data_IF_084434088679
#
_entry.id   IF_084434088679
#
_cell.length_a   1.000
_cell.length_b   1.000
_cell.length_c   1.000
_cell.angle_alpha   90.00
_cell.angle_beta   90.00
_cell.angle_gamma   90.00
#
_symmetry.space_group_name_H-M   'P 1'
#
loop_
_entity.id
_entity.type
_entity.pdbx_description
1 polymer ?
#
# COMPACT_ATOMS: atom_id res chain seq x y z
N UNK A 1 45.37 -13.71 -12.02
CA UNK A 1 43.41 -14.13 -11.96
C UNK A 1 43.07 -12.85 -10.86
N UNK A 2 42.28 -11.91 -10.90
CA UNK A 2 41.87 -11.21 -10.03
C UNK A 2 40.64 -11.86 -9.43
N UNK A 3 41.01 -12.19 -8.09
CA UNK A 3 39.86 -13.09 -7.62
C UNK A 3 38.76 -11.98 -7.57
N UNK A 4 37.53 -11.72 -8.16
CA UNK A 4 36.36 -11.02 -8.04
C UNK A 4 35.79 -11.55 -6.78
N UNK A 5 36.20 -10.77 -5.47
CA UNK A 5 35.70 -11.21 -4.48
C UNK A 5 34.35 -10.38 -4.09
N UNK A 6 33.31 -10.23 -5.24
CA UNK A 6 31.72 -9.56 -5.64
C UNK A 6 30.96 -11.02 -4.15
N UNK A 7 30.65 -9.80 -3.26
CA UNK A 7 29.35 -10.29 -2.76
C UNK A 7 28.27 -10.63 -2.99
N UNK A 8 27.72 -9.73 -3.78
CA UNK A 8 26.39 -9.40 -3.85
C UNK A 8 26.56 -8.85 -5.74
N UNK A 9 25.67 -9.32 -6.63
CA UNK A 9 25.19 -8.63 -7.78
C UNK A 9 24.04 -9.05 -8.44
N UNK A 10 23.33 -8.54 -8.78
CA UNK A 10 21.87 -9.10 -9.03
C UNK A 10 21.78 -7.70 -10.52
N UNK A 11 21.13 -8.74 -11.55
CA UNK A 11 21.24 -7.84 -12.99
C UNK A 11 19.65 -8.13 -13.56
N UNK A 12 18.53 -6.71 -13.80
CA UNK A 12 17.67 -6.63 -14.90
C UNK A 12 17.57 -5.88 -16.19
N UNK A 13 16.65 -5.96 -16.88
CA UNK A 13 15.76 -5.07 -18.07
C UNK A 13 15.10 -4.17 -17.22
N UNK A 14 13.98 -4.13 -16.67
CA UNK A 14 13.13 -3.88 -15.93
C UNK A 14 13.26 -3.08 -15.37
N UNK A 15 14.11 -1.69 -15.82
CA UNK A 15 14.43 -0.52 -14.69
C UNK A 15 13.13 0.60 -13.91
N UNK A 16 12.00 0.02 -15.10
CA UNK A 16 10.75 1.02 -14.61
C UNK A 16 10.05 0.25 -13.10
N UNK A 17 10.28 -0.39 -13.16
CA UNK A 17 9.76 -1.72 -11.80
C UNK A 17 10.89 -1.28 -10.84
N UNK A 18 12.10 -1.22 -10.67
CA UNK A 18 13.32 -0.46 -9.57
C UNK A 18 12.37 0.79 -9.26
N UNK A 19 12.42 1.62 -10.58
CA UNK A 19 12.36 2.92 -10.23
C UNK A 19 11.29 3.12 -9.39
N UNK A 20 10.28 2.54 -9.82
CA UNK A 20 8.49 2.60 -9.07
C UNK A 20 8.89 2.55 -7.84
N UNK A 21 9.60 1.22 -7.38
CA UNK A 21 9.56 0.38 -6.05
C UNK A 21 10.35 2.04 -5.30
N UNK A 22 11.83 2.35 -5.70
CA UNK A 22 12.67 2.89 -5.22
C UNK A 22 11.66 4.62 -4.94
N UNK A 23 10.88 5.01 -5.73
CA UNK A 23 9.88 6.36 -5.74
C UNK A 23 9.00 6.04 -4.45
N UNK A 24 8.74 4.97 -4.41
CA UNK A 24 7.62 4.63 -3.00
C UNK A 24 8.17 5.39 -1.73
N UNK A 25 9.94 5.13 -1.93
CA UNK A 25 10.60 5.31 -0.18
C UNK A 25 10.90 6.65 -0.15
N UNK A 26 10.29 7.75 -1.26
CA UNK A 26 11.26 9.30 -1.57
C UNK A 26 10.02 10.17 -0.13
N UNK A 27 8.63 10.01 -0.17
CA UNK A 27 8.04 10.32 1.06
C UNK A 27 8.42 10.67 2.74
N UNK A 28 8.97 9.37 2.87
CA UNK A 28 9.59 8.54 4.36
C UNK A 28 10.86 9.36 4.60
N UNK A 29 12.30 9.66 3.65
CA UNK A 29 13.24 10.14 3.99
C UNK A 29 13.30 11.13 4.35
N UNK A 30 13.67 11.95 5.46
CA UNK A 30 14.02 13.56 6.00
C UNK A 30 15.19 13.81 5.62
N UNK A 31 16.36 12.66 5.55
CA UNK A 31 17.51 12.38 5.51
C UNK A 31 17.78 11.67 3.90
N UNK A 32 16.86 11.37 3.47
CA UNK A 32 17.34 10.80 2.09
C UNK A 32 18.37 9.37 2.41
N UNK A 33 18.75 8.97 4.07
CA UNK A 33 19.57 7.97 3.78
C UNK A 33 18.67 6.51 3.96
N UNK A 34 18.87 5.43 3.25
CA UNK A 34 18.46 4.38 2.94
C UNK A 34 18.87 3.02 3.05
N UNK A 35 18.70 2.34 4.33
CA UNK A 35 19.10 0.88 4.51
C UNK A 35 18.71 0.16 3.68
N UNK A 36 20.00 -0.81 3.22
CA UNK A 36 19.62 -1.68 1.79
C UNK A 36 19.96 -2.66 3.15
N UNK A 37 19.35 -4.05 2.99
CA UNK A 37 19.59 -5.32 3.08
C UNK A 37 19.32 -6.22 2.55
N UNK A 38 20.67 -7.03 1.97
CA UNK A 38 21.00 -8.08 0.71
C UNK A 38 21.21 -9.70 1.22
N UNK A 39 20.56 -10.70 0.73
CA UNK A 39 20.62 -11.79 1.23
C UNK A 39 20.47 -12.43 0.10
N UNK A 40 20.08 -13.65 0.29
CA UNK A 40 19.73 -14.94 -0.79
C UNK A 40 18.23 -15.02 -1.25
N UNK A 41 17.37 -14.08 -0.93
CA UNK A 41 15.97 -14.05 -0.83
C UNK A 41 15.79 -12.73 -1.98
N UNK A 42 16.52 -11.49 -1.67
CA UNK A 42 16.29 -10.31 -2.67
C UNK A 42 17.04 -9.57 -1.91
N UNK A 43 16.23 -7.97 -2.22
CA UNK A 43 16.63 -6.85 -1.52
C UNK A 43 15.86 -6.20 -0.53
N UNK A 44 16.02 -5.92 0.56
CA UNK A 44 15.33 -4.86 1.25
C UNK A 44 15.91 -3.72 1.63
N UNK A 45 14.57 -2.49 1.59
CA UNK A 45 15.19 -1.32 1.27
C UNK A 45 14.37 -0.80 2.80
N UNK A 46 14.71 -0.22 3.55
CA UNK A 46 14.12 0.18 4.89
C UNK A 46 14.34 1.69 5.45
N UNK A 47 13.27 2.65 5.38
CA UNK A 47 13.98 3.91 6.04
C UNK A 47 12.56 4.14 6.95
N UNK A 48 12.88 5.12 8.21
CA UNK A 48 11.82 5.64 9.08
C UNK A 48 11.69 7.16 8.96
N UNK A 49 10.83 7.69 9.62
CA UNK A 49 10.69 9.18 9.59
C UNK A 49 10.49 8.88 11.76
N UNK A 50 11.37 9.57 12.29
CA UNK A 50 10.78 10.38 13.34
C UNK A 50 10.02 9.44 14.61
N UNK A 51 10.32 8.10 14.36
CA UNK A 51 10.19 6.82 14.89
C UNK A 51 8.57 6.44 14.79
N UNK A 52 7.52 7.40 13.85
CA UNK A 52 6.41 7.49 13.94
C UNK A 52 5.65 6.59 12.71
N UNK A 53 6.33 6.61 11.31
CA UNK A 53 6.11 5.66 10.28
C UNK A 53 7.73 5.33 9.96
N UNK A 54 7.53 3.86 9.53
CA UNK A 54 8.59 3.43 8.84
C UNK A 54 8.11 2.51 7.41
N UNK A 55 8.45 2.55 6.26
CA UNK A 55 8.10 1.84 5.62
C UNK A 55 9.47 0.45 4.91
N UNK A 56 8.95 -0.87 4.85
CA UNK A 56 9.83 -1.44 4.49
C UNK A 56 9.15 -2.12 3.03
N UNK A 57 10.12 -1.71 1.86
CA UNK A 57 10.14 -2.64 0.11
C UNK A 57 11.16 -3.62 0.10
N UNK A 58 10.48 -5.07 -0.24
CA UNK A 58 11.23 -5.82 -0.57
C UNK A 58 11.29 -5.91 -2.15
N UNK A 59 12.22 -6.04 -2.75
CA UNK A 59 12.21 -6.94 -4.17
C UNK A 59 13.32 -8.03 -4.57
N UNK A 60 12.29 -9.24 -4.55
CA UNK A 60 12.23 -10.69 -4.33
C UNK A 60 13.39 -10.74 -5.93
N UNK A 61 14.30 -11.94 -5.23
CA UNK A 61 15.50 -11.98 -6.61
C UNK A 61 14.89 -12.67 -7.95
N UNK A 62 13.48 -13.09 -8.11
CA UNK A 62 13.14 -13.28 -9.28
C UNK A 62 12.55 -12.28 -10.19
N UNK A 63 12.93 -11.21 -9.49
CA UNK A 63 12.21 -9.58 -9.95
C UNK A 63 13.55 -9.22 -11.13
N UNK A 64 14.86 -10.28 -10.88
CA UNK A 64 16.30 -10.13 -11.95
C UNK A 64 16.53 -11.29 -12.55
N UNK A 65 17.14 -11.02 -13.82
CA UNK A 65 17.67 -11.94 -14.33
C UNK A 65 18.68 -13.05 -14.15
N UNK A 66 19.26 -12.62 -13.63
CA UNK A 66 20.33 -12.82 -12.39
C UNK A 66 20.89 -12.19 -11.26
N UNK A 67 20.88 -13.08 -10.15
CA UNK A 67 20.82 -12.92 -8.64
C UNK A 67 21.68 -13.54 -7.79
N UNK A 68 23.16 -13.21 -7.25
CA UNK A 68 24.06 -13.40 -6.45
C UNK A 68 24.41 -12.86 -5.88
N UNK A 69 24.43 -14.12 -4.35
CA UNK A 69 24.38 -13.07 -3.40
C UNK A 69 25.55 -14.51 -2.35
N UNK A 70 26.96 -14.38 -1.96
CA UNK A 70 27.40 -15.39 -1.57
C UNK A 70 27.54 -15.06 -0.03
N UNK A 71 26.50 -15.97 0.24
CA UNK A 71 25.59 -16.14 1.60
C UNK A 71 27.31 -17.17 2.39
N UNK A 72 28.14 -17.58 2.19
CA UNK A 72 29.46 -18.69 2.77
C UNK A 72 30.28 -17.27 3.52
N UNK A 73 30.14 -15.84 3.09
CA UNK A 73 30.47 -15.33 3.65
C UNK A 73 29.65 -14.62 4.34
N UNK A 74 28.70 -13.88 4.56
CA UNK A 74 28.01 -13.66 5.55
C UNK A 74 26.18 -13.90 5.06
N UNK A 75 25.33 -14.01 6.36
CA UNK A 75 24.05 -14.54 5.81
C UNK A 75 22.84 -13.75 5.11
N UNK A 76 23.85 -12.02 5.87
CA UNK A 76 23.00 -11.00 5.01
C UNK A 76 24.30 -9.86 5.06
N UNK A 77 24.27 -8.51 4.45
CA UNK A 77 24.81 -7.58 4.48
C UNK A 77 23.54 -6.25 4.43
N UNK A 78 23.89 -5.37 5.34
CA UNK A 78 23.52 -4.06 5.54
C UNK A 78 24.48 -3.39 4.89
N UNK A 79 23.68 -2.11 3.74
CA UNK A 79 24.46 -0.97 3.47
C UNK A 79 23.44 0.05 3.56
N UNK A 80 23.99 1.20 3.85
CA UNK A 80 23.56 2.57 4.16
C UNK A 80 23.72 3.19 2.55
N UNK A 81 22.87 3.79 1.80
CA UNK A 81 23.11 4.89 0.66
C UNK A 81 22.17 5.89 0.53
N UNK A 82 22.56 7.03 -0.06
CA UNK A 82 21.14 8.16 -0.45
C UNK A 82 20.49 7.58 -1.43
N UNK A 83 19.16 7.48 -1.21
CA UNK A 83 18.88 7.24 -1.80
C UNK A 83 18.34 7.80 -3.41
N UNK A 84 18.48 9.29 -2.99
CA UNK A 84 18.23 10.33 -4.15
C UNK A 84 19.20 10.05 -5.07
N UNK A 85 20.65 9.77 -4.88
CA UNK A 85 21.27 9.77 -5.92
C UNK A 85 21.09 8.39 -6.62
N UNK A 86 20.82 7.09 -6.47
CA UNK A 86 20.03 6.29 -6.84
C UNK A 86 19.05 6.43 -7.76
N UNK A 87 18.32 7.39 -7.61
CA UNK A 87 16.86 7.56 -8.24
C UNK A 87 17.40 8.59 -9.00
N UNK A 88 18.19 9.01 -9.33
CA UNK A 88 18.34 10.20 -10.21
C UNK A 88 19.21 9.01 -11.48
N UNK A 89 20.37 8.56 -10.78
CA UNK A 89 20.52 7.52 -12.06
C UNK A 89 19.89 6.90 -12.89
N UNK A 90 19.09 6.20 -12.18
CA UNK A 90 18.36 5.30 -12.80
C UNK A 90 17.10 5.97 -13.57
N UNK A 91 16.35 7.11 -12.96
CA UNK A 91 15.74 7.90 -14.02
C UNK A 91 16.19 8.49 -15.34
N UNK A 92 17.90 9.43 -14.81
CA UNK A 92 18.23 9.58 -16.07
C UNK A 92 18.08 8.93 -17.55
N UNK A 93 18.86 7.41 -16.96
CA UNK A 93 18.74 6.36 -17.79
C UNK A 93 17.25 6.20 -18.51
N UNK A 94 16.33 5.74 -17.60
CA UNK A 94 14.77 5.59 -17.86
C UNK A 94 14.22 6.38 -18.95
N UNK A 95 14.61 7.94 -18.67
CA UNK A 95 14.55 8.80 -19.58
C UNK A 95 14.54 9.15 -20.98
N UNK A 96 16.17 9.06 -20.92
CA UNK A 96 16.32 8.76 -22.23
C UNK A 96 15.96 7.55 -23.13
N UNK A 97 15.17 6.46 -22.87
CA UNK A 97 15.07 5.70 -23.24
C UNK A 97 13.59 5.54 -23.29
N UNK A 98 12.51 6.17 -22.71
CA UNK A 98 11.11 6.69 -22.87
C UNK A 98 10.54 7.89 -24.10
N UNK A 99 11.38 8.62 -23.76
CA UNK A 99 11.49 9.69 -24.87
C UNK A 99 11.57 9.24 -26.45
N UNK A 100 12.48 8.57 -26.66
CA UNK A 100 12.86 8.16 -27.93
C UNK A 100 11.83 7.14 -28.67
N UNK A 101 10.76 7.06 -27.99
CA UNK A 101 9.51 5.91 -28.17
C UNK A 101 8.35 6.94 -28.51
N UNK A 102 8.48 8.79 -28.31
CA UNK A 102 7.28 9.31 -28.18
C UNK A 102 7.38 10.45 -29.45
N UNK A 103 7.65 10.30 -30.59
CA UNK A 103 7.55 10.86 -31.47
C UNK A 103 6.57 10.42 -32.88
N UNK A 104 5.49 10.93 -32.45
CA UNK A 104 4.25 10.82 -33.65
C UNK A 104 4.94 12.22 -34.46
N UNK A 105 4.74 11.92 -35.90
CA UNK A 105 5.45 12.35 -36.38
C UNK A 105 4.51 13.86 -36.70
N UNK A 106 5.97 14.76 -36.56
CA UNK A 106 5.91 15.41 -38.04
C UNK A 106 7.31 15.95 -38.27
N UNK A 107 7.73 16.30 -38.71
CA UNK A 107 9.56 17.15 -39.62
C UNK A 107 10.76 16.94 -39.45
N UNK A 108 11.29 16.07 -40.26
CA UNK A 108 12.67 16.42 -40.26
C UNK A 108 14.14 15.73 -39.37
N UNK A 109 14.66 14.52 -39.28
CA UNK A 109 16.30 14.39 -39.40
C UNK A 109 16.89 14.23 -38.17
N UNK A 110 15.95 13.43 -37.21
CA UNK A 110 16.69 12.73 -36.35
C UNK A 110 17.01 11.40 -36.63
N UNK A 111 18.11 10.77 -36.04
CA UNK A 111 18.36 9.04 -35.76
C UNK A 111 17.58 8.11 -35.69
N UNK A 112 17.24 6.84 -36.68
CA UNK A 112 16.61 5.70 -36.36
C UNK A 112 17.26 5.44 -34.63
N UNK A 113 16.70 5.59 -33.59
CA UNK A 113 16.91 4.89 -32.59
C UNK A 113 15.57 3.34 -32.38
N UNK A 114 16.94 2.53 -32.48
CA UNK A 114 16.31 1.35 -32.84
C UNK A 114 15.43 1.06 -31.69
N UNK A 115 14.52 0.38 -32.16
CA UNK A 115 13.33 -0.06 -31.21
C UNK A 115 13.71 -1.21 -30.36
N UNK A 116 14.83 -1.49 -30.25
CA UNK A 116 15.67 -2.98 -29.72
C UNK A 116 16.29 -2.87 -28.81
N UNK A 117 16.91 -1.19 -28.12
CA UNK A 117 17.93 -1.45 -27.34
C UNK A 117 17.51 -1.51 -25.65
N UNK A 118 17.67 -2.50 -25.44
CA UNK A 118 17.04 -2.85 -24.21
C UNK A 118 18.17 -2.66 -22.97
N UNK A 119 18.06 -1.52 -22.16
CA UNK A 119 19.30 -1.17 -21.27
C UNK A 119 19.25 -2.09 -19.91
N UNK A 120 20.08 -2.67 -19.72
CA UNK A 120 20.30 -3.68 -19.15
C UNK A 120 21.03 -2.89 -17.39
N UNK A 121 20.72 -3.12 -16.75
CA UNK A 121 20.91 -2.34 -15.39
C UNK A 121 21.37 -3.89 -14.06
N UNK A 122 22.90 -3.87 -13.93
CA UNK A 122 23.86 -4.67 -13.02
C UNK A 122 23.60 -3.68 -11.84
N UNK A 123 23.24 -4.21 -10.97
CA UNK A 123 23.80 -3.73 -9.01
C UNK A 123 24.78 -4.52 -8.82
N UNK A 124 26.13 -4.08 -7.90
CA UNK A 124 26.65 -5.11 -7.23
C UNK A 124 27.28 -4.48 -5.91
N UNK A 125 28.03 -4.92 -5.03
CA UNK A 125 28.20 -4.52 -3.73
C UNK A 125 29.57 -5.82 -3.66
N UNK A 126 30.52 -4.99 -2.91
CA UNK A 126 31.88 -5.78 -2.73
C UNK A 126 31.97 -6.14 -1.34
N UNK A 127 31.30 -5.37 -0.25
CA UNK A 127 31.33 -5.80 1.01
C UNK A 127 31.67 -4.11 1.84
N UNK A 128 31.99 -4.57 2.84
CA UNK A 128 32.18 -3.29 3.75
C UNK A 128 33.21 -2.37 3.14
N UNK A 129 33.33 -0.96 3.05
CA UNK A 129 33.94 -0.18 3.09
C UNK A 129 34.26 -0.14 1.07
N UNK A 130 33.46 -0.27 0.60
CA UNK A 130 33.63 -0.51 -0.77
C UNK A 130 31.62 0.21 -1.44
N UNK A 131 32.42 1.02 -2.60
CA UNK A 131 30.98 1.50 -3.22
C UNK A 131 29.41 0.61 -3.39
N UNK A 132 28.39 0.86 -3.41
CA UNK A 132 27.56 0.51 -3.78
C UNK A 132 27.39 0.63 -5.62
N UNK A 133 27.77 -0.46 -6.14
CA UNK A 133 27.97 0.18 -7.93
C UNK A 133 26.52 -0.32 -8.58
N UNK A 134 26.03 0.51 -9.90
CA UNK A 134 25.21 0.44 -10.44
C UNK A 134 26.07 0.60 -12.01
N UNK A 135 25.52 -0.44 -12.73
CA UNK A 135 26.58 -0.52 -13.97
C UNK A 135 25.02 -0.65 -15.28
N UNK A 136 25.01 0.52 -16.07
CA UNK A 136 23.95 0.50 -16.95
C UNK A 136 24.51 0.22 -18.63
N UNK A 137 24.00 -0.71 -19.55
CA UNK A 137 24.28 -1.14 -20.28
C UNK A 137 23.87 -1.12 -21.55
N UNK A 138 23.67 -0.43 -22.92
CA UNK A 138 23.09 -0.87 -23.67
C UNK A 138 23.68 -1.38 -24.50
N UNK A 139 23.28 -1.15 -26.34
CA UNK A 139 24.50 -1.93 -27.41
C UNK A 139 25.34 -0.83 -27.73
N UNK A 140 25.55 0.33 -26.97
CA UNK A 140 26.60 1.80 -27.83
C UNK A 140 27.45 2.33 -26.54
N UNK A 141 26.57 2.05 -25.30
CA UNK A 141 27.20 2.64 -23.99
C UNK A 141 27.01 1.39 -22.86
N UNK A 142 28.00 1.69 -21.68
CA UNK A 142 28.11 1.36 -20.77
C UNK A 142 28.51 2.69 -19.62
N UNK A 143 27.36 2.89 -18.74
CA UNK A 143 28.21 4.19 -17.60
C UNK A 143 27.84 3.32 -16.45
N UNK A 144 28.99 3.35 -15.69
CA UNK A 144 29.22 2.91 -14.13
C UNK A 144 29.13 4.33 -13.04
N UNK A 145 28.32 4.14 -12.52
CA UNK A 145 27.97 5.00 -11.00
C UNK A 145 28.24 4.32 -9.93
N UNK A 146 29.25 4.67 -9.24
CA UNK A 146 29.67 4.31 -8.08
C UNK A 146 28.74 5.13 -6.32
N UNK A 147 28.17 4.68 -5.74
CA UNK A 147 27.69 5.50 -4.75
C UNK A 147 28.86 5.02 -3.38
N UNK A 148 29.05 6.25 -2.53
CA UNK A 148 29.31 6.05 -0.95
C UNK A 148 28.35 5.25 -0.41
N UNK A 149 29.43 4.09 0.57
CA UNK A 149 28.43 3.65 1.60
C UNK A 149 28.35 4.44 2.91
N UNK A 150 28.09 3.92 3.70
CA UNK A 150 28.40 4.67 5.12
C UNK A 150 27.86 3.54 6.22
N UNK A 151 28.54 3.38 7.25
CA UNK A 151 27.80 2.51 8.53
C UNK A 151 27.10 3.59 8.97
N UNK A 152 25.05 2.66 9.25
CA UNK A 152 24.97 3.46 10.08
C UNK A 152 24.36 2.16 11.11
N UNK A 153 24.38 2.52 12.09
CA UNK A 153 23.05 2.05 13.49
C UNK A 153 21.85 1.11 13.38
N UNK A 154 21.40 0.01 13.66
CA UNK A 154 19.87 -0.47 12.81
C UNK A 154 19.12 0.54 12.94
N UNK A 155 18.32 0.35 11.89
CA UNK A 155 17.02 1.05 12.20
C UNK A 155 16.41 0.61 13.59
N UNK A 156 16.07 1.65 14.42
CA UNK A 156 15.15 1.65 15.28
C UNK A 156 13.75 1.20 15.34
N UNK A 157 13.12 0.02 15.35
CA UNK A 157 12.47 -0.88 15.39
C UNK A 157 11.33 -0.57 16.64
N UNK A 158 11.80 0.16 17.73
CA UNK A 158 11.19 0.13 18.84
C UNK A 158 9.77 0.57 19.37
N UNK A 159 8.64 -0.60 18.88
CA UNK A 159 7.35 0.25 18.77
C UNK A 159 6.41 0.69 17.83
N UNK A 160 7.00 0.60 16.51
CA UNK A 160 6.87 -0.54 15.19
C UNK A 160 6.69 -1.51 15.32
N UNK A 161 6.28 -2.41 15.90
CA UNK A 161 6.22 -4.21 15.68
C UNK A 161 4.79 -4.15 15.70
N UNK A 162 4.14 -4.79 14.73
CA UNK A 162 2.27 -4.25 15.03
C UNK A 162 2.42 -6.24 16.35
N UNK A 163 1.39 -6.12 17.28
CA UNK A 163 1.18 -6.83 17.69
C UNK A 163 -0.20 -8.50 17.22
N UNK A 164 0.53 -8.85 16.34
CA UNK A 164 -0.47 -9.86 15.65
C UNK A 164 -1.71 -10.72 16.26
N UNK A 165 -0.98 -10.95 17.67
CA UNK A 165 -2.17 -11.79 18.51
C UNK A 165 -3.41 -10.79 18.98
N UNK A 166 -3.06 -9.28 18.68
CA UNK A 166 -4.13 -8.48 19.15
C UNK A 166 -4.70 -7.39 18.34
N UNK A 167 -5.07 -7.64 17.54
CA UNK A 167 -5.54 -7.17 15.97
C UNK A 167 -6.90 -6.37 16.27
N UNK A 168 -7.06 -5.29 16.51
CA UNK A 168 -8.48 -4.66 16.05
C UNK A 168 -8.88 -4.79 15.40
N UNK A 169 -8.72 -4.19 14.07
CA UNK A 169 -9.40 -4.96 13.35
C UNK A 169 -7.92 -5.73 11.71
N UNK A 170 -9.05 -6.13 10.96
CA UNK A 170 -8.39 -6.10 9.61
C UNK A 170 -9.09 -5.62 8.09
N UNK A 171 -8.73 -5.13 7.21
CA UNK A 171 -9.06 -4.25 6.28
C UNK A 171 -8.62 -4.77 4.48
N UNK A 172 -8.87 -5.28 3.70
CA UNK A 172 -8.40 -5.47 2.46
C UNK A 172 -9.26 -4.54 1.35
N UNK A 173 -8.69 -3.30 1.10
CA UNK A 173 -8.96 -2.47 0.34
C UNK A 173 -8.06 -2.32 -1.31
N UNK A 174 -8.89 -1.84 -1.67
CA UNK A 174 -8.39 -1.81 -3.56
C UNK A 174 -7.80 -0.49 -3.98
N UNK A 175 -6.51 -0.24 -4.15
CA UNK A 175 -5.96 0.34 -4.08
C UNK A 175 -5.88 1.65 -5.04
N UNK A 176 -6.39 1.65 -6.30
CA UNK A 176 -6.68 2.75 -6.75
C UNK A 176 -7.92 4.26 -6.40
N UNK A 177 -8.70 2.96 -5.42
CA UNK A 177 -9.92 3.28 -4.55
C UNK A 177 -9.00 4.53 -3.80
N UNK A 178 -8.24 3.80 -2.82
CA UNK A 178 -7.84 4.49 -1.79
C UNK A 178 -6.56 5.54 -2.01
N UNK A 179 -6.03 5.30 -3.23
CA UNK A 179 -4.98 6.29 -4.08
C UNK A 179 -6.04 7.61 -3.98
N UNK A 180 -6.87 7.13 -4.60
CA UNK A 180 -7.87 9.07 -4.97
C UNK A 180 -8.42 9.41 -3.84
N UNK A 181 -8.93 8.56 -3.14
CA UNK A 181 -9.55 9.19 -1.45
C UNK A 181 -8.20 9.74 -0.78
N UNK A 182 -7.13 9.40 -1.08
CA UNK A 182 -5.47 10.53 -0.03
C UNK A 182 -4.99 11.32 -0.82
N UNK A 183 -6.04 11.20 -2.47
CA UNK A 183 -5.52 12.31 -3.59
C UNK A 183 -6.80 13.51 -3.27
N UNK A 184 -7.90 13.52 -3.00
CA UNK A 184 -9.21 14.31 -2.24
C UNK A 184 -8.67 14.88 -1.11
N UNK A 185 -8.21 14.08 -0.20
CA UNK A 185 -7.66 14.21 1.32
C UNK A 185 -6.43 15.52 0.91
N UNK A 186 -5.66 15.05 0.16
CA UNK A 186 -4.61 15.91 0.15
C UNK A 186 -5.04 17.82 -0.84
N UNK A 187 -5.91 17.22 -1.63
CA UNK A 187 -6.82 18.86 -2.30
C UNK A 187 -7.08 19.40 -1.37
N UNK A 188 -7.63 18.79 -0.45
CA UNK A 188 -8.80 19.61 0.61
C UNK A 188 -7.56 20.49 1.97
N UNK A 189 -6.67 19.98 1.91
CA UNK A 189 -5.30 20.58 2.15
C UNK A 189 -5.66 19.97 4.06
N UNK A 190 -6.23 18.71 4.22
CA UNK A 190 -6.20 18.14 5.14
C UNK A 190 -4.96 17.87 6.17
N UNK A 191 -5.21 18.36 7.44
CA UNK A 191 -3.93 18.07 8.37
C UNK A 191 -4.27 17.07 9.38
N UNK A 192 -5.70 17.05 9.89
CA UNK A 192 -6.11 15.50 10.19
C UNK A 192 -7.23 14.55 9.84
N UNK A 193 -6.70 13.21 9.33
CA UNK A 193 -7.15 12.19 9.05
C UNK A 193 -7.55 11.13 9.61
N UNK A 194 -8.74 10.88 9.64
CA UNK A 194 -9.06 9.60 10.83
C UNK A 194 -9.75 8.67 9.33
N UNK A 195 -9.30 7.27 9.74
CA UNK A 195 -9.58 5.89 9.63
C UNK A 195 -10.97 5.36 9.92
N UNK A 196 -11.87 5.39 9.71
CA UNK A 196 -13.53 4.83 10.30
C UNK A 196 -13.86 3.71 10.01
N UNK A 197 -13.55 2.45 10.65
CA UNK A 197 -14.24 1.32 9.78
C UNK A 197 -15.09 0.45 10.93
N UNK A 198 -16.64 0.01 10.29
CA UNK A 198 -17.60 -0.96 11.18
C UNK A 198 -18.13 -1.63 10.38
N UNK A 199 -18.54 -2.42 10.87
CA UNK A 199 -19.64 -3.61 10.72
C UNK A 199 -20.48 -3.63 10.96
N UNK A 200 -21.81 -3.12 9.99
CA UNK A 200 -23.07 -2.76 10.34
C UNK A 200 -23.88 -3.90 9.95
N UNK A 201 -25.03 -4.47 10.93
CA UNK A 201 -25.67 -5.51 10.68
C UNK A 201 -27.15 -5.10 10.22
N UNK A 202 -27.46 -5.75 8.94
CA UNK A 202 -28.49 -5.39 8.06
C UNK A 202 -29.33 -6.67 8.71
N UNK A 203 -30.02 -5.96 9.81
CA UNK A 203 -31.02 -6.60 10.33
C UNK A 203 -32.34 -7.94 9.27
N UNK A 204 -32.53 -6.98 8.09
CA UNK A 204 -33.44 -7.10 7.12
C UNK A 204 -32.75 -8.82 6.51
N UNK A 205 -31.56 -8.36 6.35
CA UNK A 205 -30.85 -9.28 5.09
C UNK A 205 -29.80 -10.42 6.42
N UNK A 206 -29.81 -10.12 7.56
CA UNK A 206 -28.80 -10.78 7.99
C UNK A 206 -27.64 -10.62 7.41
N UNK A 207 -26.78 -10.23 6.27
CA UNK A 207 -26.14 -9.60 6.13
C UNK A 207 -25.24 -8.43 6.57
N UNK A 208 -23.70 -8.96 6.96
CA UNK A 208 -22.85 -7.46 7.47
C UNK A 208 -22.87 -6.63 6.44
N UNK A 209 -22.94 -5.32 6.37
CA UNK A 209 -22.05 -4.08 5.65
C UNK A 209 -21.23 -3.45 5.82
N UNK A 210 -20.08 -4.08 5.43
CA UNK A 210 -18.60 -3.22 6.08
C UNK A 210 -19.09 -1.74 5.25
N UNK A 211 -18.53 -0.78 6.15
CA UNK A 211 -18.65 0.43 6.21
C UNK A 211 -16.88 1.03 6.27
N UNK A 212 -16.35 1.86 5.11
CA UNK A 212 -14.88 2.24 5.79
C UNK A 212 -15.22 3.87 4.68
N UNK A 213 -14.68 4.48 5.82
CA UNK A 213 -14.63 6.17 5.24
C UNK A 213 -13.32 6.70 5.69
N UNK A 214 -12.90 7.69 4.77
CA UNK A 214 -11.87 8.50 5.36
C UNK A 214 -12.42 9.73 5.91
N UNK A 215 -12.44 10.13 7.15
CA UNK A 215 -13.20 11.84 7.85
C UNK A 215 -11.78 12.74 7.78
N UNK A 216 -11.40 14.09 6.74
CA UNK A 216 -10.69 14.84 7.27
C UNK A 216 -11.41 15.69 8.23
N UNK A 217 -11.04 16.38 8.92
CA UNK A 217 -10.93 17.59 10.43
C UNK A 217 -9.71 18.51 9.89
N UNK A 218 -10.61 19.77 9.37
CA UNK A 218 -10.13 21.14 9.18
C UNK A 218 -10.55 22.30 9.64
N UNK A 219 -9.47 23.06 10.63
CA UNK A 219 -10.07 23.86 11.30
C UNK A 219 -10.82 24.97 10.51
N UNK A 220 -10.96 25.80 9.38
CA UNK A 220 -11.53 26.11 8.73
C UNK A 220 -12.69 25.97 8.31
N UNK A 221 -12.79 24.63 7.53
CA UNK A 221 -13.71 23.87 6.53
C UNK A 221 -14.45 22.80 7.17
N UNK A 222 -14.30 22.72 8.37
CA UNK A 222 -15.07 22.06 9.47
C UNK A 222 -14.57 20.32 9.28
N UNK A 223 -15.60 19.23 9.72
CA UNK A 223 -15.15 17.80 8.75
C UNK A 223 -16.20 17.10 7.82
N UNK A 224 -14.93 16.31 6.95
CA UNK A 224 -15.53 16.46 5.57
C UNK A 224 -15.39 14.82 5.71
N UNK A 225 -16.62 14.05 5.07
CA UNK A 225 -16.05 12.42 4.69
C UNK A 225 -15.76 11.87 3.63
N UNK A 226 -15.55 10.92 3.17
CA UNK A 226 -15.02 10.42 2.10
C UNK A 226 -15.88 9.07 2.34
N UNK A 227 -16.93 8.49 1.93
CA UNK A 227 -17.41 6.88 2.26
C UNK A 227 -16.51 6.00 0.87
N UNK A 228 -15.99 4.88 1.37
CA UNK A 228 -15.68 4.02 0.37
C UNK A 228 -16.45 2.96 -0.08
N UNK A 229 -16.84 2.86 -1.57
CA UNK A 229 -18.21 2.26 -1.73
C UNK A 229 -17.75 0.56 -1.23
N UNK A 230 -18.92 -0.15 -0.45
CA UNK A 230 -18.90 -1.04 0.17
C UNK A 230 -18.67 -2.43 -0.82
N UNK A 231 -18.78 -2.45 -1.86
CA UNK A 231 -19.26 -3.72 -3.33
C UNK A 231 -17.55 -4.66 -2.59
N UNK A 232 -17.56 -5.62 -2.59
CA UNK A 232 -16.70 -6.77 -2.59
C UNK A 232 -15.20 -6.67 -3.72
N UNK A 233 -15.94 -6.60 -4.39
CA UNK A 233 -14.54 -5.69 -5.78
C UNK A 233 -13.63 -4.63 -4.89
N UNK A 234 -13.93 -3.87 -4.35
CA UNK A 234 -13.47 -2.62 -3.59
C UNK A 234 -12.71 -3.04 -1.90
N UNK A 235 -13.76 -3.22 -1.44
CA UNK A 235 -13.89 -3.66 0.18
C UNK A 235 -14.33 -5.21 -0.01
N UNK A 236 -12.68 -6.07 -0.11
CA UNK A 236 -12.69 -7.36 -0.53
C UNK A 236 -12.63 -8.21 1.15
N UNK A 237 -12.23 -7.45 1.93
CA UNK A 237 -11.98 -7.94 3.58
C UNK A 237 -11.94 -6.82 4.65
N UNK A 238 -13.26 -7.22 5.44
CA UNK A 238 -13.26 -6.39 6.70
C UNK A 238 -13.69 -7.23 7.87
N UNK A 239 -12.75 -7.27 9.29
CA UNK A 239 -13.03 -7.97 10.35
C UNK A 239 -13.07 -6.88 11.46
N UNK A 240 -13.22 -6.84 12.48
CA UNK A 240 -13.36 -6.56 13.33
C UNK A 240 -12.87 -7.32 14.41
N UNK A 241 -12.23 -7.06 15.47
CA UNK A 241 -12.22 -7.98 16.45
C UNK A 241 -12.44 -7.61 17.94
N UNK A 242 -13.16 -8.17 18.68
CA UNK A 242 -13.43 -7.87 20.18
C UNK A 242 -12.03 -7.53 21.12
N UNK A 243 -12.00 -6.49 21.58
CA UNK A 243 -11.04 -6.48 22.41
C UNK A 243 -10.67 -7.56 23.66
N UNK A 244 -12.04 -8.19 23.81
CA UNK A 244 -11.73 -8.79 25.16
C UNK A 244 -12.07 -10.43 24.60
N UNK A 245 -11.98 -10.94 23.12
CA UNK A 245 -11.87 -12.14 22.64
C UNK A 245 -11.26 -11.62 20.91
N UNK A 246 -10.08 -12.62 20.52
CA UNK A 246 -9.97 -11.56 19.31
C UNK A 246 -10.19 -12.44 18.17
N UNK A 247 -10.91 -14.01 18.84
CA UNK A 247 -11.83 -14.75 18.16
C UNK A 247 -12.87 -14.31 17.47
N UNK A 248 -13.10 -13.54 18.26
CA UNK A 248 -15.10 -12.79 18.29
C UNK A 248 -14.88 -11.82 17.07
N UNK A 249 -15.56 -11.90 16.07
CA UNK A 249 -15.79 -10.66 15.25
C UNK A 249 -17.06 -9.79 15.80
N UNK A 250 -16.58 -8.55 16.46
CA UNK A 250 -17.03 -7.46 16.54
C UNK A 250 -18.03 -7.20 15.70
N UNK A 251 -19.30 -6.74 16.19
CA UNK A 251 -20.46 -5.75 15.26
C UNK A 251 -20.85 -4.39 15.59
N UNK A 252 -21.46 -3.38 14.59
CA UNK A 252 -21.99 -2.32 15.10
C UNK A 252 -21.11 -1.72 16.13
N UNK A 253 -19.73 -1.97 16.27
CA UNK A 253 -18.79 -1.36 16.96
C UNK A 253 -17.67 -0.60 16.00
N UNK A 254 -17.59 0.55 16.11
CA UNK A 254 -16.61 0.91 14.74
C UNK A 254 -15.04 1.02 15.49
N UNK A 255 -13.96 1.20 14.71
CA UNK A 255 -13.20 1.25 15.17
C UNK A 255 -12.15 2.45 14.12
N UNK A 256 -11.40 3.17 15.02
CA UNK A 256 -11.31 4.48 14.08
C UNK A 256 -9.61 4.34 14.14
N UNK A 257 -8.95 4.89 13.41
CA UNK A 257 -7.32 5.21 13.18
C UNK A 257 -7.13 6.75 13.43
N UNK A 258 -6.90 7.28 14.13
CA UNK A 258 -6.20 8.60 13.58
C UNK A 258 -5.12 9.27 13.72
N UNK A 259 -4.66 10.10 12.62
CA UNK A 259 -3.29 10.58 11.83
C UNK A 259 -3.24 11.61 11.68
N UNK A 260 -2.12 12.05 11.77
CA UNK A 260 -1.28 13.69 11.02
C UNK A 260 -1.58 13.19 9.29
N UNK A 261 -2.50 13.68 8.81
CA UNK A 261 -2.21 14.03 7.60
C UNK A 261 -1.16 13.54 6.63
N UNK A 262 -0.26 14.40 6.80
CA UNK A 262 1.02 14.88 6.08
C UNK A 262 2.31 13.58 6.55
N UNK A 263 1.93 12.63 7.58
CA UNK A 263 2.62 11.52 8.09
C UNK A 263 1.95 10.09 6.75
N UNK A 264 0.36 10.05 6.90
CA UNK A 264 -0.52 9.61 6.30
C UNK A 264 -0.26 9.65 4.76
N UNK A 265 0.10 10.61 4.42
CA UNK A 265 -0.26 10.93 2.84
C UNK A 265 1.24 10.51 1.91
N UNK A 266 2.35 10.18 3.22
CA UNK A 266 3.36 9.25 2.34
C UNK A 266 3.35 7.95 1.72
N UNK A 267 2.11 7.01 2.02
CA UNK A 267 1.79 6.52 1.89
C UNK A 267 1.05 6.83 0.19
N UNK A 268 0.65 7.36 -0.32
CA UNK A 268 -0.48 7.62 -1.61
C UNK A 268 0.89 7.37 -2.66
N UNK A 269 1.78 7.46 -2.76
CA UNK A 269 3.01 7.34 -3.74
C UNK A 269 3.15 5.37 -4.32
N UNK A 270 3.25 4.58 -2.58
CA UNK A 270 2.99 3.36 -2.70
C UNK A 270 1.46 2.59 -2.48
N UNK A 271 0.40 3.87 -2.30
CA UNK A 271 -0.75 3.05 -3.00
C UNK A 271 -1.06 3.12 -3.89
N UNK A 272 -0.72 4.36 -5.09
CA UNK A 272 -0.69 4.29 -6.41
C UNK A 272 -0.15 3.12 -6.84
N UNK A 273 0.82 2.15 -6.85
CA UNK A 273 1.20 1.29 -7.16
C UNK A 273 0.42 -0.39 -6.92
N UNK A 274 -0.32 -0.04 -6.01
CA UNK A 274 -1.22 -1.20 -5.46
C UNK A 274 -2.69 -1.89 -6.25
N UNK A 275 -2.20 -2.97 -6.19
CA UNK A 275 -3.51 -3.60 -6.87
C UNK A 275 -4.48 -3.66 -5.74
N UNK A 276 -3.87 -4.19 -4.31
CA UNK A 276 -4.97 -4.36 -3.12
C UNK A 276 -3.93 -3.58 -1.79
N UNK A 277 -3.95 -3.24 -1.15
CA UNK A 277 -3.83 -2.62 0.03
C UNK A 277 -4.74 -3.39 1.76
N UNK A 278 -3.92 -4.09 2.44
CA UNK A 278 -4.08 -4.57 3.78
C UNK A 278 -3.37 -3.67 4.83
N UNK A 279 -5.02 -3.29 5.46
CA UNK A 279 -4.51 -2.65 6.95
C UNK A 279 -5.34 -3.30 8.19
N UNK A 280 -3.95 -3.44 8.52
CA UNK A 280 -4.12 -3.95 10.15
C UNK A 280 -3.89 -3.47 11.11
N UNK A 281 -4.95 -2.96 12.05
CA UNK A 281 -4.51 -2.19 13.49
C UNK A 281 -4.58 -3.11 14.99
N UNK A 282 -3.56 -3.20 15.38
CA UNK A 282 -3.32 -3.59 16.69
C UNK A 282 -4.10 -2.56 17.82
N UNK A 283 -4.14 -2.98 19.22
CA UNK A 283 -5.12 -2.58 20.64
C UNK A 283 -3.58 -1.42 20.75
N UNK A 284 -2.96 -1.51 20.35
CA UNK A 284 -1.51 -0.26 21.08
C UNK A 284 -1.60 1.02 19.89
N UNK A 285 -2.12 0.77 18.91
CA UNK A 285 -2.67 2.14 18.27
C UNK A 285 -1.10 2.16 16.70
N UNK A 286 -0.89 0.55 16.63
CA UNK A 286 0.18 0.47 15.58
C UNK A 286 -0.51 0.06 13.98
N UNK A 287 -0.64 0.54 13.03
CA UNK A 287 -1.40 0.33 12.17
C UNK A 287 -0.32 -0.09 11.20
N UNK A 288 -0.84 -1.52 10.13
CA UNK A 288 0.52 -1.82 9.75
C UNK A 288 -0.91 -1.60 8.12
N UNK A 289 0.29 -1.26 7.12
CA UNK A 289 -0.41 -1.16 5.60
C UNK A 289 0.83 -2.16 4.88
N UNK A 290 0.24 -3.10 4.29
CA UNK A 290 0.79 -4.00 3.23
C UNK A 290 0.51 -3.82 2.30
N UNK A 291 0.97 -3.28 0.87
CA UNK A 291 0.84 -3.10 -0.39
C UNK A 291 1.28 -4.07 -1.47
N UNK A 292 -0.22 -4.98 -2.23
CA UNK A 292 0.64 -5.77 -2.78
C UNK A 292 0.46 -5.24 -4.61
N UNK A 293 1.70 -5.18 -4.95
CA UNK A 293 1.45 -5.09 -6.25
C UNK A 293 2.09 -5.81 -7.14
N UNK A 294 1.10 -5.94 -8.23
CA UNK A 294 1.12 -6.89 -9.20
C UNK A 294 2.11 -6.57 -10.53
N UNK A 295 3.09 -6.98 -10.70
CA UNK A 295 3.89 -6.61 -11.56
C UNK A 295 3.47 -5.78 -13.23
N UNK A 296 2.19 -6.37 -13.57
CA UNK A 296 1.45 -5.83 -14.61
C UNK A 296 0.53 -4.79 -14.38
N UNK A 297 0.59 -4.10 -13.29
CA UNK A 297 0.00 -3.28 -13.17
C UNK A 297 1.02 -1.92 -13.43
N UNK A 298 1.99 -2.10 -13.05
CA UNK A 298 3.50 -0.62 -12.67
C UNK A 298 3.20 -0.94 -14.59
N UNK A 299 3.05 -1.58 -15.30
CA UNK A 299 3.61 -1.35 -16.42
C UNK A 299 1.78 -0.27 -17.36
N UNK A 300 0.98 -0.89 -17.07
CA UNK A 300 -0.43 -0.06 -17.03
C UNK A 300 -0.73 1.15 -16.90
N UNK A 301 0.00 1.65 -15.66
CA UNK A 301 -0.23 3.11 -14.86
C UNK A 301 -0.24 4.61 -15.83
N UNK A 302 0.89 3.87 -16.72
CA UNK A 302 1.93 5.04 -17.59
C UNK A 302 0.95 5.31 -18.86
N UNK A 303 0.42 4.38 -19.59
CA UNK A 303 0.22 3.89 -20.57
C UNK A 303 -1.15 4.33 -20.76
N UNK A 304 -2.12 4.25 -19.68
CA UNK A 304 -3.66 5.00 -19.71
C UNK A 304 -3.73 6.27 -19.38
N UNK A 305 -2.43 7.09 -18.93
CA UNK A 305 -2.35 8.55 -18.79
C UNK A 305 -2.16 9.56 -20.07
N UNK A 306 -1.50 8.63 -21.20
CA UNK A 306 -0.94 9.28 -22.40
C UNK A 306 -2.16 8.77 -23.77
N UNK A 307 -2.80 7.60 -23.24
CA UNK A 307 -3.90 7.58 -24.26
C UNK A 307 -5.59 8.03 -24.19
N UNK A 308 -5.05 8.97 -22.94
CA UNK A 308 -6.89 9.65 -22.29
C UNK A 308 -7.02 11.12 -23.66
N UNK A 309 -6.53 10.79 -25.14
CA UNK A 309 -7.60 11.38 -26.43
C UNK A 309 -8.60 10.66 -26.73
N UNK A 310 -9.43 11.09 -26.85
CA UNK A 310 -10.79 10.26 -27.70
C UNK A 310 -9.97 10.78 -29.68
N UNK A 311 -10.19 9.04 -30.04
CA UNK A 311 -10.56 9.10 -31.48
C UNK A 311 -11.52 7.80 -31.48
N UNK A 312 -12.71 7.67 -31.23
CA UNK A 312 -13.49 6.40 -31.56
C UNK A 312 -13.30 6.51 -32.93
N UNK A 313 -12.24 5.06 -33.99
CA UNK A 313 -12.47 5.09 -35.12
C UNK A 313 -12.61 3.02 -35.18
N UNK A 314 -14.02 2.80 -35.45
CA UNK A 314 -13.76 1.46 -35.94
C UNK A 314 -13.58 1.28 -37.06
N UNK A 315 -12.45 -0.02 -37.29
CA UNK A 315 -12.12 -0.98 -38.42
C UNK A 315 -11.86 -2.35 -37.51
N UNK A 316 -12.71 -2.75 -37.75
CA UNK A 316 -12.54 -4.65 -37.60
C UNK A 316 -12.26 -5.37 -38.87
N UNK A 317 -10.73 -5.45 -39.15
CA UNK A 317 -10.25 -6.45 -39.98
C UNK A 317 -9.73 -7.42 -39.66
N UNK A 318 -9.83 -8.71 -39.04
CA UNK A 318 -8.43 -9.48 -39.03
C UNK A 318 -8.10 -9.67 -39.97
N UNK A 319 -6.79 -9.80 -39.91
CA UNK A 319 -5.84 -11.51 -40.73
C UNK A 319 -4.37 -11.68 -40.15
N UNK A 320 -4.18 -12.79 -39.76
CA UNK A 320 -3.34 -13.52 -39.21
C UNK A 320 -2.07 -13.06 -40.13
N UNK A 321 -0.92 -13.13 -39.16
CA UNK A 321 0.16 -14.31 -38.87
C UNK A 321 0.75 -13.96 -37.92
N UNK A 322 1.62 -15.30 -37.67
CA UNK A 322 2.98 -15.29 -36.62
C UNK A 322 4.10 -14.70 -36.62
N UNK A 323 5.07 -14.49 -35.87
CA UNK A 323 6.21 -15.10 -35.87
C UNK A 323 6.95 -14.29 -34.76
N UNK A 324 7.81 -14.98 -34.07
CA UNK A 324 9.11 -14.40 -33.39
C UNK A 324 8.97 -14.35 -31.87
N UNK A 325 9.37 -15.38 -30.89
CA UNK A 325 10.19 -15.81 -30.24
C UNK A 325 11.26 -14.41 -29.41
N UNK A 326 10.47 -14.05 -28.06
CA UNK A 326 11.68 -13.20 -27.21
C UNK A 326 10.44 -14.12 -26.06
N UNK A 327 10.24 -15.11 -26.04
CA UNK A 327 9.70 -15.61 -24.05
C UNK A 327 10.77 -15.57 -22.85
N UNK A 328 12.06 -14.95 -22.91
CA UNK A 328 13.22 -15.24 -21.76
C UNK A 328 12.59 -13.78 -21.09
N UNK A 329 12.29 -13.13 -21.49
CA UNK A 329 12.26 -11.42 -20.57
C UNK A 329 11.12 -11.66 -19.69
N UNK A 330 10.06 -12.44 -20.03
CA UNK A 330 8.78 -11.77 -18.75
C UNK A 330 9.03 -12.88 -18.14
N UNK A 331 8.75 -11.99 -17.02
CA UNK A 331 8.87 -12.02 -15.13
C UNK A 331 7.30 -12.73 -15.20
N UNK A 332 7.73 -13.97 -13.92
CA UNK A 332 6.23 -14.58 -13.92
C UNK A 332 5.20 -14.31 -13.81
N UNK A 333 4.07 -14.38 -14.06
CA UNK A 333 2.83 -13.37 -14.20
C UNK A 333 1.88 -13.15 -13.23
N UNK A 334 2.36 -13.71 -11.73
CA UNK A 334 1.29 -14.57 -10.74
C UNK A 334 1.99 -13.79 -9.78
N UNK A 335 3.69 -13.44 -9.61
CA UNK A 335 4.43 -13.53 -8.08
C UNK A 335 4.43 -11.52 -8.05
N UNK A 336 3.79 -11.50 -6.46
CA UNK A 336 4.52 -10.18 -6.10
C UNK A 336 6.05 -9.80 -6.04
N UNK A 337 6.41 -9.52 -6.71
CA UNK A 337 8.06 -9.34 -7.31
C UNK A 337 8.08 -8.07 -6.06
N UNK A 338 7.91 -7.29 -6.10
CA UNK A 338 7.98 -5.95 -5.04
C UNK A 338 6.72 -6.17 -3.75
N UNK A 339 6.92 -5.94 -2.74
CA UNK A 339 6.36 -5.87 -1.62
C UNK A 339 6.78 -5.01 -0.29
N UNK A 340 5.74 -4.43 -0.64
CA UNK A 340 5.88 -3.06 0.40
C UNK A 340 5.22 -2.78 1.91
N UNK A 341 5.98 -2.94 2.76
CA UNK A 341 5.18 -2.88 4.32
C UNK A 341 5.54 -1.94 4.41
N UNK A 342 4.42 -0.71 5.65
CA UNK A 342 4.38 0.63 6.11
C UNK A 342 3.64 -0.09 7.53
N UNK A 343 4.36 0.63 8.50
CA UNK A 343 3.86 0.80 9.92
C UNK A 343 3.70 2.32 10.42
N UNK A 344 2.78 2.82 11.33
CA UNK A 344 2.24 4.10 11.03
C UNK A 344 1.65 3.70 12.64
N UNK A 345 2.39 4.63 13.34
CA UNK A 345 1.71 4.79 14.90
C UNK A 345 0.82 5.86 15.03
N UNK A 346 -0.71 5.81 15.40
CA UNK A 346 -1.56 6.12 15.31
C UNK A 346 -1.61 7.51 16.47
N UNK A 347 -1.98 8.95 16.29
CA UNK A 347 -2.04 9.84 17.32
C UNK A 347 -2.70 9.97 18.28
N UNK A 348 -2.36 10.38 19.22
CA UNK A 348 -2.90 10.32 20.74
C UNK A 348 -3.87 10.96 20.55
N UNK A 349 -4.57 11.87 19.69
CA UNK A 349 -5.22 12.92 19.52
C UNK A 349 -6.89 12.63 20.40
N UNK A 350 -7.35 13.12 21.68
CA UNK A 350 -8.60 12.69 22.02
C UNK A 350 -9.89 12.87 21.00
N UNK A 351 -9.59 11.70 20.71
CA UNK A 351 -10.97 11.37 19.50
C UNK A 351 -12.18 11.92 19.90
N UNK A 352 -13.04 12.96 19.61
CA UNK A 352 -14.40 12.79 20.01
C UNK A 352 -15.07 12.00 19.25
N UNK A 353 -15.42 10.60 20.11
CA UNK A 353 -16.22 9.52 19.26
C UNK A 353 -17.11 9.95 19.29
N UNK A 354 -18.40 10.79 19.42
CA UNK A 354 -19.53 11.26 19.50
C UNK A 354 -19.65 12.49 18.36
N UNK A 355 -18.90 13.21 18.16
CA UNK A 355 -19.00 14.16 17.28
C UNK A 355 -18.48 13.10 15.50
N UNK A 356 -17.69 11.90 15.57
CA UNK A 356 -17.51 10.82 14.38
C UNK A 356 -18.64 10.49 13.95
N UNK A 357 -19.26 9.76 15.10
CA UNK A 357 -20.18 8.86 14.92
C UNK A 357 -21.76 9.65 14.69
N UNK A 358 -21.55 10.75 15.00
CA UNK A 358 -22.91 11.53 14.77
C UNK A 358 -22.76 12.39 12.66
N UNK A 359 -21.51 12.47 12.43
CA UNK A 359 -21.03 12.76 11.42
C UNK A 359 -21.21 11.27 10.37
N UNK A 360 -21.13 10.13 10.81
CA UNK A 360 -21.59 8.79 10.38
C UNK A 360 -23.13 8.45 10.45
N UNK A 361 -23.70 9.00 11.42
CA UNK A 361 -25.24 8.54 11.69
C UNK A 361 -26.02 9.37 10.94
N UNK A 362 -25.56 10.64 10.28
CA UNK A 362 -26.23 11.78 9.24
C UNK A 362 -26.81 11.18 7.73
N UNK A 363 -26.33 9.81 7.28
CA UNK A 363 -26.48 9.06 6.40
C UNK A 363 -27.25 7.70 6.06
N UNK A 364 -27.49 7.12 7.70
CA UNK A 364 -28.45 5.61 7.78
C UNK A 364 -30.16 6.21 7.23
N UNK A 365 -29.88 7.35 6.99
CA UNK A 365 -30.87 7.50 6.12
C UNK A 365 -31.29 7.19 4.46
N UNK A 366 -29.89 7.47 3.74
CA UNK A 366 -29.63 6.69 2.62
C UNK A 366 -29.62 5.38 1.94
N UNK A 367 -29.79 4.48 3.21
CA UNK A 367 -29.32 3.40 2.80
C UNK A 367 -30.95 2.18 3.25
N UNK A 368 -32.25 3.47 3.64
CA UNK A 368 -33.27 2.78 3.71
C UNK A 368 -34.00 3.44 2.72
N UNK A 369 -34.34 2.73 1.58
CA UNK A 369 -35.72 3.42 0.71
C UNK A 369 -37.10 3.04 0.94
N UNK A 370 -37.01 2.66 2.41
CA UNK A 370 -38.57 2.19 2.83
C UNK A 370 -39.18 2.96 4.07
N UNK A 371 -38.41 4.36 4.56
CA UNK A 371 -38.26 5.05 5.95
C UNK A 371 -38.77 6.77 5.02
N UNK A 372 -38.52 6.46 3.48
CA UNK A 372 -39.05 8.22 3.27
C UNK A 372 -40.21 8.21 2.64
N UNK A 373 -41.26 7.38 2.65
CA UNK A 373 -42.61 7.17 2.94
C UNK A 373 -43.79 7.29 4.51
N UNK A 374 -42.52 7.61 5.57
CA UNK A 374 -43.09 7.43 6.71
C UNK A 374 -43.52 8.99 7.00
N UNK A 375 -42.52 9.74 6.48
CA UNK A 375 -42.21 11.11 7.26
C UNK A 375 -43.57 12.41 6.58
N UNK A 376 -44.42 11.76 5.58
CA UNK A 376 -45.53 12.54 5.64
C UNK A 376 -46.66 12.40 6.49
N UNK A 377 -46.62 11.56 6.72
CA UNK A 377 -47.98 11.12 8.05
C UNK A 377 -47.82 11.17 9.35
N UNK A 378 -47.40 12.63 10.20
CA UNK A 378 -48.16 12.55 11.45
C UNK A 378 -47.34 14.21 11.94
N UNK A 379 -48.30 15.04 11.72
CA UNK A 379 -48.58 16.49 12.68
C UNK A 379 -50.46 16.21 13.07
N UNK A 380 -50.45 15.42 14.32
CA UNK A 380 -52.01 15.28 14.94
C UNK A 380 -51.44 15.59 16.57
N UNK A 381 -51.45 16.77 17.21
CA UNK A 381 -51.54 16.44 18.13
C UNK A 381 -52.63 15.56 19.18
N UNK A 382 -52.26 14.84 20.44
CA UNK A 382 -52.81 14.29 20.74
C UNK A 382 -52.00 14.13 22.51
N UNK A 383 -52.41 15.10 23.62
CA UNK A 383 -52.02 14.86 25.11
C UNK A 383 -52.27 13.71 25.52
N UNK A 384 -51.21 13.19 26.16
CA UNK A 384 -51.48 11.52 27.04
C UNK A 384 -51.99 11.96 28.56
N UNK A 385 -53.01 11.38 29.05
CA UNK A 385 -53.22 10.80 30.39
C UNK A 385 -53.98 9.30 30.79
N UNK A 386 -53.45 8.94 31.68
CA UNK A 386 -54.18 7.50 32.53
C UNK A 386 -52.89 6.60 32.19
N UNK A 387 -51.92 5.97 33.12
CA UNK A 387 -52.11 5.15 33.69
C UNK A 387 -52.21 3.63 33.62
N UNK A 388 -51.06 2.69 33.49
CA UNK A 388 -51.37 0.88 33.53
C UNK A 388 -50.55 0.39 33.70
N UNK A 389 -50.82 0.06 34.77
CA UNK A 389 -49.25 -1.13 35.36
C UNK A 389 -49.38 -2.41 34.68
N UNK A 390 -48.00 -3.16 34.59
CA UNK A 390 -47.61 -4.63 34.66
C UNK A 390 -46.65 -4.69 34.56
N UNK A 391 -45.72 -5.46 35.28
CA UNK A 391 -44.68 -5.95 36.01
C UNK A 391 -44.11 -7.41 35.01
N UNK A 392 -42.60 -7.32 35.66
CA UNK A 392 -41.81 -8.51 36.08
C UNK A 392 -41.81 -9.95 35.27
N UNK A 393 -40.70 -10.08 34.36
CA UNK A 393 -39.89 -11.96 34.46
C UNK A 393 -38.56 -11.52 34.51
N UNK A 394 -37.12 -12.26 34.87
CA UNK A 394 -36.05 -12.02 35.10
C UNK A 394 -36.28 -13.42 34.28
N UNK A 395 -35.43 -14.13 33.68
CA UNK A 395 -34.62 -15.19 33.65
C UNK A 395 -33.17 -15.41 33.07
N UNK A 396 -32.39 -15.60 34.31
CA UNK A 396 -31.06 -15.91 34.37
C UNK A 396 -30.82 -17.58 33.31
N UNK A 397 -29.71 -17.26 32.62
CA UNK A 397 -28.96 -18.91 32.87
C UNK A 397 -27.30 -18.56 32.61
N UNK A 398 -26.54 -19.28 33.84
CA UNK A 398 -25.12 -19.32 33.75
C UNK A 398 -24.56 -20.29 32.73
N UNK A 399 -23.49 -20.16 31.79
CA UNK A 399 -22.39 -20.46 32.28
C UNK A 399 -21.48 -21.70 32.06
N UNK A 400 -20.72 -22.44 30.72
CA UNK A 400 -19.96 -23.50 31.25
C UNK A 400 -18.75 -23.49 30.28
N UNK A 401 -17.62 -23.30 30.93
CA UNK A 401 -15.91 -23.07 30.73
C UNK A 401 -15.55 -24.39 29.83
N UNK A 402 -15.12 -25.03 29.06
CA UNK A 402 -13.61 -25.52 28.71
C UNK A 402 -12.13 -24.87 28.22
N UNK A 403 -11.31 -25.36 28.85
CA UNK A 403 -9.94 -25.03 28.73
C UNK A 403 -9.27 -26.09 28.13
N UNK A 404 -8.70 -25.53 26.83
CA UNK A 404 -7.35 -26.76 26.65
C UNK A 404 -5.96 -26.15 25.36
N UNK A 405 -5.28 -25.78 26.22
CA UNK A 405 -3.57 -25.24 25.63
C UNK A 405 -3.22 -25.95 24.62
N UNK A 406 -2.97 -25.21 23.61
CA UNK A 406 -1.40 -26.00 22.98
C UNK A 406 -0.50 -24.59 22.26
N UNK A 407 0.40 -25.05 22.62
CA UNK A 407 1.38 -23.97 22.10
C UNK A 407 1.78 -24.39 20.34
N UNK A 408 2.22 -23.27 19.66
CA UNK A 408 3.00 -23.43 18.51
C UNK A 408 3.43 -22.26 17.70
N UNK A 409 5.15 -22.29 17.96
CA UNK A 409 5.48 -21.25 16.97
C UNK A 409 4.94 -20.82 15.39
N UNK A 410 4.48 -19.71 14.79
CA UNK A 410 4.92 -19.47 13.77
C UNK A 410 5.75 -18.12 13.30
N UNK A 411 6.53 -18.18 12.10
CA UNK A 411 6.96 -17.33 11.02
C UNK A 411 5.65 -16.76 10.52
N UNK A 412 6.48 -15.35 9.78
CA UNK A 412 4.57 -14.92 8.92
C UNK A 412 5.02 -15.75 7.77
N UNK A 413 3.18 -15.67 7.66
CA UNK A 413 2.79 -16.14 6.99
C UNK A 413 2.68 -14.78 5.66
N UNK A 414 3.08 -15.15 4.47
CA UNK A 414 2.69 -14.28 3.72
C UNK A 414 1.68 -15.35 2.47
N UNK A 415 0.62 -14.43 2.56
CA UNK A 415 -0.47 -15.10 1.97
C UNK A 415 -1.02 -16.45 1.67
#
# INVERSE_FOLDING_TARGET
MIENNILFSATTVHLEHITTALSCLVPFGLKQDILIIIDEDGLSFATENNHIIKIHLFLSKELFMMYSYDKAKQPYTKVCVKLNHILDSVNIVNRDYSNTNSTNGNNSGGIISNKDDVVECTLSYNGEGTPFVFIFEDSMITERVEYSTYLIRDLDTTGLELDVENLEFECIIKGDVLHNALLDLKELDCKECFLYVSLNSNYSTGRKMAVVALIAKNDQLGVSKILLPSEKSIIEKLEIYDRNDPTVIASDIPSICSFNFNNFDKIRKSVKVASKVLIRKDHKGLVNINILSQTNDLLISDIKRKSGGVTKNRNSNNNNNNYNNNSNNVLPKDYPGIVIDISILENSTEIDFGELQLVMADNASLYNPSLMMQSIKRKRIYDPSASGYFTTSQKQRKSSSKQSDSKNSEVPLFF
#
